data_IF_190289675522
#
_entry.id   IF_190289675522
#
_cell.length_a   1.000
_cell.length_b   1.000
_cell.length_c   1.000
_cell.angle_alpha   90.00
_cell.angle_beta   90.00
_cell.angle_gamma   90.00
#
_symmetry.space_group_name_H-M   'P 1'
#
loop_
_entity.id
_entity.type
_entity.pdbx_description
1 polymer ?
#
# COMPACT_ATOMS: atom_id res chain seq x y z
N UNK A 1 -6.08 0.03 -9.53
CA UNK A 1 -4.43 -0.11 -9.59
C UNK A 1 -3.62 -0.99 -8.67
N UNK A 2 -2.43 -1.77 -9.06
CA UNK A 2 -1.49 -2.23 -7.82
C UNK A 2 -0.57 -1.02 -7.53
N UNK A 3 -0.68 -1.07 -6.44
CA UNK A 3 0.66 -0.12 -5.73
C UNK A 3 1.53 -0.39 -4.90
N UNK A 4 2.86 -1.27 -4.48
CA UNK A 4 3.45 -1.79 -3.42
C UNK A 4 3.95 -1.58 -2.54
N UNK A 5 3.50 -0.88 -1.42
CA UNK A 5 4.19 -0.70 0.19
C UNK A 5 5.29 -1.65 0.07
N UNK A 6 6.11 -0.76 1.03
CA UNK A 6 6.66 -1.45 2.12
C UNK A 6 5.83 -1.92 3.33
N UNK A 7 6.30 -3.06 3.76
CA UNK A 7 5.60 -3.92 5.05
C UNK A 7 5.24 -3.00 5.99
N UNK A 8 6.44 -1.97 6.34
CA UNK A 8 6.21 -0.77 7.61
C UNK A 8 5.46 0.32 7.40
N UNK A 9 5.00 0.29 5.76
CA UNK A 9 4.52 1.73 5.42
C UNK A 9 2.98 1.14 5.70
N UNK A 10 2.30 -0.03 6.15
CA UNK A 10 1.18 -0.68 5.91
C UNK A 10 0.43 -1.06 7.45
N UNK A 11 0.91 -0.09 8.58
CA UNK A 11 0.63 -0.42 9.97
C UNK A 11 -0.64 0.18 9.92
N UNK A 12 -0.86 1.07 9.32
CA UNK A 12 -2.22 2.07 9.47
C UNK A 12 -3.01 2.13 8.56
N UNK A 13 -2.99 1.24 7.50
CA UNK A 13 -3.49 1.15 5.97
C UNK A 13 -4.67 0.25 5.98
N UNK A 14 -5.92 0.58 5.56
CA UNK A 14 -7.11 -0.33 5.89
C UNK A 14 -7.44 -0.21 4.49
N UNK A 15 -8.45 -0.99 4.60
CA UNK A 15 -9.63 -1.00 2.88
C UNK A 15 -10.57 0.10 3.51
N UNK A 16 -10.79 0.68 2.25
CA UNK A 16 -11.82 2.16 2.01
C UNK A 16 -11.04 3.38 2.67
N UNK A 17 -9.78 3.46 3.26
CA UNK A 17 -9.04 4.40 3.73
C UNK A 17 -9.23 5.33 1.93
N UNK A 18 -9.46 6.76 2.41
CA UNK A 18 -8.89 7.62 0.96
C UNK A 18 -7.06 7.97 0.55
N UNK A 19 -7.21 7.55 -0.82
CA UNK A 19 -5.91 7.64 -1.49
C UNK A 19 -5.93 9.01 -2.48
N UNK A 20 -4.90 10.04 -1.99
CA UNK A 20 -4.86 10.65 -3.60
C UNK A 20 -3.34 10.34 -4.37
N UNK A 21 -3.79 10.67 -5.62
CA UNK A 21 -2.63 9.58 -6.33
C UNK A 21 -2.39 10.86 -7.35
N UNK A 22 -0.62 10.77 -7.52
CA UNK A 22 -0.11 11.92 -8.73
C UNK A 22 0.51 10.94 -9.53
N UNK A 23 -0.04 11.23 -10.57
CA UNK A 23 0.58 11.00 -12.48
C UNK A 23 1.41 11.30 -12.74
N UNK A 24 2.13 11.18 -13.45
CA UNK A 24 3.50 11.99 -14.19
C UNK A 24 3.22 12.77 -15.01
N UNK A 25 2.28 11.70 -15.95
CA UNK A 25 1.73 12.17 -17.72
C UNK A 25 0.60 13.21 -16.99
N UNK A 26 0.24 13.31 -15.91
CA UNK A 26 -1.18 14.05 -15.52
C UNK A 26 -0.90 15.09 -14.17
N UNK A 27 0.47 15.88 -14.27
CA UNK A 27 1.20 16.56 -13.43
C UNK A 27 -0.35 17.74 -13.07
N UNK A 28 -0.14 18.09 -11.95
CA UNK A 28 -1.39 18.70 -10.86
C UNK A 28 -3.03 17.95 -11.40
N UNK A 29 -3.44 17.14 -11.33
CA UNK A 29 -4.75 16.41 -11.61
C UNK A 29 -4.73 16.11 -10.60
N UNK A 30 -6.34 16.17 -9.91
CA UNK A 30 -6.98 15.72 -8.89
C UNK A 30 -7.16 13.84 -8.89
N UNK A 31 -6.58 13.46 -8.75
CA UNK A 31 -6.99 12.36 -8.39
C UNK A 31 -7.00 11.23 -7.25
N UNK A 32 -8.44 10.92 -6.90
CA UNK A 32 -8.42 10.37 -5.78
C UNK A 32 -9.13 8.73 -5.36
N UNK A 33 -8.58 7.93 -4.68
CA UNK A 33 -9.30 6.52 -5.00
C UNK A 33 -9.37 6.43 -3.73
N UNK A 34 -9.60 4.65 -3.44
CA UNK A 34 -9.72 4.31 -2.08
C UNK A 34 -9.15 2.79 -2.16
N UNK A 35 -8.42 2.82 -1.11
CA UNK A 35 -8.16 1.06 -1.26
C UNK A 35 -9.56 0.20 -1.27
N UNK A 36 -8.89 -0.84 -1.80
CA UNK A 36 -9.88 -1.85 -2.07
C UNK A 36 -9.50 -3.10 -1.13
N UNK A 37 -7.89 -3.43 -1.77
CA UNK A 37 -7.90 -4.25 -0.48
C UNK A 37 -5.69 -4.78 -0.74
N UNK A 38 -5.62 -4.95 0.45
CA UNK A 38 -4.17 -5.38 0.90
C UNK A 38 -3.94 -6.64 0.33
N UNK A 39 -3.13 -7.09 -0.76
CA UNK A 39 -2.85 -8.62 -0.78
C UNK A 39 -2.56 -9.21 0.65
N UNK A 40 -2.71 -10.65 1.06
CA UNK A 40 -2.36 -11.12 1.94
C UNK A 40 -0.69 -11.61 1.45
N UNK A 41 -0.09 -11.04 2.89
CA UNK A 41 1.15 -10.80 2.89
C UNK A 41 2.20 -11.76 2.85
N UNK A 42 2.73 -12.54 1.49
CA UNK A 42 4.22 -13.10 1.45
C UNK A 42 3.55 -14.39 0.39
N UNK A 43 3.87 -14.25 -1.15
CA UNK A 43 4.03 -15.17 -1.46
C UNK A 43 5.18 -16.57 -1.08
N UNK A 44 5.98 -16.47 0.27
CA UNK A 44 6.77 -17.79 1.04
C UNK A 44 6.36 -18.52 1.60
N UNK A 45 4.92 -18.10 1.45
CA UNK A 45 4.04 -19.30 2.74
C UNK A 45 4.06 -20.86 1.20
N UNK A 46 4.51 -20.34 -0.02
CA UNK A 46 4.06 -21.47 -1.17
C UNK A 46 5.57 -22.37 -1.54
N UNK A 47 6.72 -22.13 -0.87
CA UNK A 47 7.83 -22.68 -1.25
C UNK A 47 7.67 -23.51 -1.30
N UNK A 48 8.03 -24.78 -2.14
CA UNK A 48 7.93 -26.56 -1.66
C UNK A 48 9.03 -26.55 -0.71
N UNK A 49 9.87 -25.82 -0.84
CA UNK A 49 11.63 -25.80 -0.05
C UNK A 49 11.35 -24.58 1.18
N UNK A 50 11.29 -24.80 1.88
CA UNK A 50 11.63 -23.66 3.48
C UNK A 50 13.26 -23.19 3.05
N UNK A 51 13.37 -21.92 3.21
CA UNK A 51 14.55 -21.46 3.07
C UNK A 51 15.36 -22.06 4.18
N UNK A 52 16.61 -22.16 3.75
CA UNK A 52 17.23 -23.20 5.04
C UNK A 52 18.28 -22.35 5.79
N UNK A 53 17.48 -21.62 6.64
CA UNK A 53 17.72 -20.54 7.70
C UNK A 53 18.70 -20.94 8.73
N UNK A 54 18.97 -22.45 8.64
CA UNK A 54 19.47 -23.22 10.12
C UNK A 54 21.26 -22.69 10.59
N UNK A 55 21.36 -21.35 10.40
CA UNK A 55 22.88 -20.85 10.91
C UNK A 55 22.68 -19.61 11.58
N UNK A 56 21.31 -18.84 11.71
CA UNK A 56 21.06 -17.54 12.50
C UNK A 56 21.38 -16.19 11.95
N UNK A 57 21.51 -15.85 10.86
CA UNK A 57 21.66 -14.78 10.00
C UNK A 57 20.43 -14.28 10.01
N UNK A 58 20.05 -13.50 10.70
CA UNK A 58 18.92 -12.77 10.28
C UNK A 58 19.14 -11.31 9.09
N UNK A 59 19.16 -11.36 7.77
CA UNK A 59 19.26 -10.30 7.17
C UNK A 59 17.63 -9.15 6.75
N UNK A 60 17.87 -8.43 7.49
CA UNK A 60 16.21 -7.84 7.17
C UNK A 60 16.08 -7.34 5.69
N UNK A 61 15.27 -7.94 5.21
CA UNK A 61 15.15 -7.55 3.78
C UNK A 61 13.65 -6.85 3.70
N UNK A 62 13.76 -5.90 2.98
CA UNK A 62 12.70 -5.05 2.92
C UNK A 62 11.59 -5.73 1.79
N UNK A 63 10.82 -6.06 2.41
CA UNK A 63 9.37 -6.58 1.92
C UNK A 63 8.48 -5.80 1.18
N UNK A 64 7.85 -5.80 0.22
CA UNK A 64 7.02 -5.14 -0.15
C UNK A 64 5.26 -5.97 -0.87
N UNK A 65 4.35 -5.30 -0.11
CA UNK A 65 3.34 -6.17 -0.20
C UNK A 65 2.18 -4.79 -1.46
N UNK A 66 1.38 -5.94 -2.02
CA UNK A 66 0.40 -5.08 -3.40
C UNK A 66 -0.79 -4.63 -2.47
N UNK A 67 -1.34 -3.67 -2.78
CA UNK A 67 -2.12 -2.80 -2.37
C UNK A 67 -2.73 -2.54 -3.64
N UNK A 68 -4.27 -3.02 -3.49
CA UNK A 68 -5.36 -3.08 -4.80
C UNK A 68 -5.96 -1.11 -4.16
N UNK A 69 -5.73 -0.48 -5.10
CA UNK A 69 -6.44 0.93 -5.48
C UNK A 69 -7.27 1.12 -6.43
N UNK A 70 -8.98 1.67 -5.73
CA UNK A 70 -9.59 1.73 -6.85
C UNK A 70 -9.78 2.86 -7.13
N UNK A 71 -10.06 3.68 -8.44
CA UNK A 71 -9.84 5.52 -8.56
C UNK A 71 -11.81 5.45 -7.89
N UNK A 72 -11.87 6.91 -7.71
CA UNK A 72 -13.15 7.15 -7.95
C UNK A 72 -13.90 7.14 -9.10
N UNK A 73 -15.68 6.72 -9.51
CA UNK A 73 -15.83 6.96 -10.36
C UNK A 73 -16.58 8.63 -10.82
N UNK A 74 -16.26 9.30 -9.88
CA UNK A 74 -16.52 10.85 -10.38
C UNK A 74 -15.27 11.58 -11.01
N UNK A 75 -14.06 10.58 -11.25
CA UNK A 75 -12.48 11.56 -11.44
C UNK A 75 -12.44 11.49 -12.94
N UNK A 76 -12.43 12.96 -13.29
CA UNK A 76 -11.95 13.54 -14.32
C UNK A 76 -11.12 13.18 -15.46
N UNK A 77 -10.56 11.82 -15.12
CA UNK A 77 -9.76 11.28 -16.00
C UNK A 77 -9.75 9.80 -15.68
N UNK A 78 -10.54 9.53 -15.24
CA UNK A 78 -11.25 8.02 -15.74
C UNK A 78 -11.56 7.49 -16.99
N UNK A 79 -10.96 6.64 -17.32
CA UNK A 79 -10.88 6.01 -18.91
C UNK A 79 -9.91 6.55 -19.51
N UNK A 80 -8.90 7.80 -18.92
CA UNK A 80 -7.51 8.22 -19.21
C UNK A 80 -6.12 7.46 -19.17
N UNK A 81 -6.59 7.27 -17.83
CA UNK A 81 -5.17 6.22 -17.23
C UNK A 81 -5.44 4.63 -17.79
N UNK A 82 -4.15 4.74 -18.08
CA UNK A 82 -3.29 3.58 -18.93
C UNK A 82 -2.59 2.62 -17.89
N UNK A 83 -2.70 1.17 -18.24
CA UNK A 83 -1.76 0.20 -17.77
C UNK A 83 -0.46 0.78 -17.89
N UNK A 84 0.35 0.40 -16.47
CA UNK A 84 1.66 0.95 -17.12
C UNK A 84 2.18 2.26 -16.71
N UNK A 85 1.74 3.36 -17.03
CA UNK A 85 1.64 4.49 -16.45
C UNK A 85 1.74 4.98 -14.76
N UNK A 86 3.35 5.04 -14.61
CA UNK A 86 4.05 5.68 -12.80
C UNK A 86 2.80 6.72 -12.49
N UNK A 87 2.92 6.19 -11.13
CA UNK A 87 1.81 6.95 -9.90
C UNK A 87 2.66 7.18 -8.76
N UNK A 88 2.52 7.81 -7.97
CA UNK A 88 2.57 8.33 -6.53
C UNK A 88 1.18 8.16 -5.91
N UNK A 89 1.17 6.57 -4.89
CA UNK A 89 -0.15 6.95 -4.30
C UNK A 89 0.12 7.28 -2.81
N UNK A 90 -0.87 8.35 -2.42
CA UNK A 90 -1.07 9.32 -1.30
C UNK A 90 -2.15 8.71 -0.51
N UNK A 91 -1.97 7.61 1.03
CA UNK A 91 -2.99 7.02 1.64
C UNK A 91 -2.72 8.16 2.92
N UNK A 92 -4.68 8.71 3.41
CA UNK A 92 -4.68 9.54 4.31
C UNK A 92 -5.01 8.11 5.19
N UNK A 93 -4.42 7.49 6.23
CA UNK A 93 -4.66 7.23 7.91
C UNK A 93 -4.95 8.12 8.92
N UNK A 94 -6.05 7.36 9.33
CA UNK A 94 -6.27 8.57 11.10
C UNK A 94 -5.33 8.41 12.01
N UNK A 95 -4.37 9.26 12.66
CA UNK A 95 -3.54 9.33 13.38
C UNK A 95 -4.18 8.05 14.44
N UNK A 96 -3.12 7.08 14.92
CA UNK A 96 -3.61 6.67 16.35
C UNK A 96 -3.41 7.26 17.42
N UNK A 97 -4.30 7.66 18.35
CA UNK A 97 -4.35 7.85 19.75
C UNK A 97 -3.57 6.90 20.36
N UNK A 98 -2.43 7.38 21.02
CA UNK A 98 -1.80 6.19 21.50
C UNK A 98 -2.17 7.08 23.06
N UNK A 99 -3.39 6.27 23.31
CA UNK A 99 -3.76 7.42 24.85
C UNK A 99 -2.60 6.36 26.30
N UNK A 100 -1.89 7.27 26.41
CA UNK A 100 -1.02 6.72 27.68
C UNK A 100 -1.47 6.70 28.91
N UNK A 101 -2.21 5.39 29.17
CA UNK A 101 -2.88 5.15 30.68
C UNK A 101 -1.74 5.79 31.92
N UNK A 102 -1.74 6.99 32.06
CA UNK A 102 -1.18 7.10 33.27
C UNK A 102 -1.58 6.55 34.57
N UNK A 103 -0.23 5.64 34.87
CA UNK A 103 -0.93 4.98 36.52
C UNK A 103 -0.34 6.17 37.15
N UNK A 104 -1.38 6.33 38.36
CA UNK A 104 -1.10 6.71 39.69
C UNK A 104 -1.86 6.86 40.68
#
# INVERSE_FOLDING_TARGET
MIANFKETQLTDVRKGQKVAIEVDTFPGADITGHVDSIAPASGQVFALLPPDNATGNFTKIVQRIPVKITIDPDNPLAGRLRPGMSVVPTVTVKPVQHSTAAAS
#
